data_IF_258117059780
#
_entry.id   IF_258117059780
#
_cell.length_a   1.000
_cell.length_b   1.000
_cell.length_c   1.000
_cell.angle_alpha   90.00
_cell.angle_beta   90.00
_cell.angle_gamma   90.00
#
_symmetry.space_group_name_H-M   'P 1'
#
loop_
_entity.id
_entity.type
_entity.pdbx_description
1 polymer ?
#
# COMPACT_ATOMS: atom_id res chain seq x y z
N UNK A 1 -1.95 -39.24 26.69
CA UNK A 1 -2.35 -37.52 26.28
C UNK A 1 -0.99 -37.34 25.08
N UNK A 2 -0.96 -38.13 24.04
CA UNK A 2 -0.33 -37.52 23.02
C UNK A 2 0.33 -36.37 22.51
N UNK A 3 1.54 -36.35 23.02
CA UNK A 3 2.48 -35.21 22.94
C UNK A 3 2.18 -34.70 21.43
N UNK A 4 1.64 -33.61 20.98
CA UNK A 4 2.15 -33.02 19.53
C UNK A 4 3.47 -32.66 19.40
N UNK A 5 4.07 -33.56 18.22
CA UNK A 5 5.22 -33.37 17.25
C UNK A 5 5.21 -32.06 17.10
N UNK A 6 5.87 -31.07 17.58
CA UNK A 6 5.92 -29.73 16.82
C UNK A 6 7.10 -30.28 15.66
N UNK A 7 6.89 -29.56 14.64
CA UNK A 7 7.65 -29.69 14.02
C UNK A 7 8.68 -29.04 13.51
N UNK A 8 10.05 -29.18 13.62
CA UNK A 8 10.86 -28.39 14.21
C UNK A 8 11.20 -27.16 12.27
N UNK A 9 11.54 -25.88 12.68
CA UNK A 9 11.60 -24.68 11.65
C UNK A 9 12.03 -25.24 10.24
N UNK A 10 11.91 -25.25 9.14
CA UNK A 10 12.20 -25.23 7.95
C UNK A 10 13.70 -24.03 7.88
N UNK A 11 14.86 -25.30 7.70
CA UNK A 11 16.43 -24.53 7.50
C UNK A 11 17.01 -24.73 5.86
N UNK A 12 17.92 -23.78 6.29
CA UNK A 12 18.12 -23.60 4.37
C UNK A 12 18.70 -24.68 4.07
N UNK A 13 19.35 -26.06 4.91
CA UNK A 13 19.95 -27.51 4.40
C UNK A 13 18.56 -28.08 3.98
N UNK A 14 17.48 -28.15 4.27
CA UNK A 14 16.48 -28.74 4.27
C UNK A 14 16.09 -27.98 2.77
N UNK A 15 15.53 -27.02 2.91
CA UNK A 15 15.53 -25.95 1.16
C UNK A 15 15.80 -26.39 0.57
N UNK A 16 17.54 -26.72 1.01
CA UNK A 16 18.94 -26.85 -0.52
C UNK A 16 18.21 -28.61 -0.74
N UNK A 17 18.29 -29.04 0.43
CA UNK A 17 17.70 -30.59 -0.26
C UNK A 17 16.65 -30.88 -0.93
N UNK A 18 15.76 -30.01 -0.75
CA UNK A 18 14.47 -29.97 -1.24
C UNK A 18 14.49 -29.61 -2.86
N UNK A 19 15.40 -29.14 -3.04
CA UNK A 19 15.60 -28.34 -4.13
C UNK A 19 14.93 -26.95 -4.34
N UNK A 20 14.64 -26.07 -3.44
CA UNK A 20 13.72 -25.08 -3.42
C UNK A 20 14.59 -23.74 -3.07
N UNK A 21 16.04 -24.18 -2.82
CA UNK A 21 16.92 -22.99 -1.73
C UNK A 21 17.11 -21.68 -2.69
N UNK A 22 17.16 -22.09 -4.44
CA UNK A 22 16.84 -20.70 -4.64
C UNK A 22 15.55 -19.71 -4.74
N UNK A 23 14.62 -20.70 -4.99
CA UNK A 23 13.12 -19.76 -4.84
C UNK A 23 13.02 -19.23 -3.41
N UNK A 24 13.46 -20.16 -2.21
CA UNK A 24 13.70 -19.01 -0.90
C UNK A 24 13.79 -17.88 -0.92
N UNK A 25 15.47 -18.06 -0.92
CA UNK A 25 16.72 -16.70 -1.47
C UNK A 25 16.22 -15.89 -2.27
N UNK A 26 15.12 -15.80 -3.13
CA UNK A 26 14.15 -15.08 -3.87
C UNK A 26 12.86 -14.28 -3.23
N UNK A 27 12.26 -14.97 -2.27
CA UNK A 27 11.51 -14.63 -1.40
C UNK A 27 11.77 -13.86 -0.29
N UNK A 28 13.01 -14.32 0.15
CA UNK A 28 13.81 -13.66 1.65
C UNK A 28 14.11 -12.13 0.96
N UNK A 29 14.49 -12.37 -0.02
CA UNK A 29 15.19 -10.89 -1.23
C UNK A 29 14.04 -9.80 -1.23
N UNK A 30 13.11 -10.11 -1.44
CA UNK A 30 12.11 -9.95 -1.97
C UNK A 30 11.30 -9.26 -0.61
N UNK A 31 11.01 -10.28 0.29
CA UNK A 31 10.56 -9.65 1.37
C UNK A 31 11.42 -8.73 2.10
N UNK A 32 12.67 -8.63 2.24
CA UNK A 32 13.45 -7.41 2.58
C UNK A 32 13.42 -6.65 2.19
N UNK A 33 13.21 -6.29 0.69
CA UNK A 33 13.16 -5.09 -0.03
C UNK A 33 11.83 -4.61 0.33
N UNK A 34 10.55 -5.88 0.31
CA UNK A 34 9.37 -4.69 0.40
C UNK A 34 8.89 -4.22 1.76
N UNK A 35 9.47 -5.09 2.99
CA UNK A 35 9.82 -4.32 4.18
C UNK A 35 10.45 -2.87 4.60
N UNK A 36 11.67 -2.35 3.58
CA UNK A 36 12.31 -1.13 3.14
C UNK A 36 11.76 0.16 3.19
N UNK A 37 10.13 -0.22 2.43
CA UNK A 37 8.97 0.37 2.17
C UNK A 37 8.13 1.15 3.21
N UNK A 38 8.14 0.10 4.48
CA UNK A 38 7.43 0.28 5.42
C UNK A 38 7.34 1.25 6.21
N UNK A 39 8.77 1.66 6.43
CA UNK A 39 8.85 3.39 6.92
C UNK A 39 8.15 4.50 6.18
N UNK A 40 8.03 4.74 5.10
CA UNK A 40 7.70 5.55 3.78
C UNK A 40 5.85 5.87 4.21
N UNK A 41 5.15 4.43 4.56
CA UNK A 41 4.17 4.61 4.82
C UNK A 41 3.59 5.14 5.97
N UNK A 42 4.27 5.15 6.86
CA UNK A 42 4.22 5.60 8.26
C UNK A 42 4.50 7.44 8.06
N UNK A 43 5.48 7.53 7.70
CA UNK A 43 5.89 8.92 7.65
C UNK A 43 5.21 9.62 6.48
N UNK A 44 4.69 10.09 6.67
CA UNK A 44 3.96 10.99 5.75
C UNK A 44 4.50 12.46 5.41
N UNK A 45 4.97 11.99 4.39
CA UNK A 45 5.70 13.14 3.71
C UNK A 45 4.90 13.92 3.50
N UNK A 46 4.99 15.29 3.51
CA UNK A 46 4.00 16.44 3.42
C UNK A 46 4.81 16.75 1.69
N UNK A 47 3.76 16.96 1.19
CA UNK A 47 4.69 17.59 -0.43
C UNK A 47 5.56 18.29 0.01
N UNK A 48 7.08 18.65 -0.73
CA UNK A 48 7.97 19.68 -0.36
C UNK A 48 7.78 21.04 -1.01
N UNK A 49 7.64 21.96 -0.05
CA UNK A 49 7.50 23.12 -0.71
C UNK A 49 8.11 23.97 -1.79
N UNK A 50 6.95 24.21 -3.15
CA UNK A 50 8.10 24.17 -4.49
C UNK A 50 7.79 23.51 -4.94
N UNK A 51 7.53 21.97 -4.55
CA UNK A 51 7.51 20.59 -5.41
C UNK A 51 6.20 20.94 -6.51
N UNK A 52 6.22 20.13 -7.40
CA UNK A 52 4.75 19.82 -8.40
C UNK A 52 3.35 19.81 -7.80
N UNK A 53 3.51 18.72 -6.77
CA UNK A 53 3.14 18.71 -5.64
C UNK A 53 2.10 19.49 -4.83
N UNK A 54 3.21 20.00 -4.37
CA UNK A 54 2.44 21.28 -3.76
C UNK A 54 1.96 22.36 -4.33
N UNK A 55 2.37 22.82 -5.34
CA UNK A 55 1.67 23.66 -6.37
C UNK A 55 0.33 22.95 -6.98
N UNK A 56 0.19 21.69 -6.87
CA UNK A 56 -1.04 20.98 -7.29
C UNK A 56 -2.11 21.60 -6.02
N UNK A 57 -1.99 21.61 -4.78
CA UNK A 57 -2.59 22.02 -4.02
C UNK A 57 -3.09 23.34 -3.37
N UNK A 58 -2.00 23.83 -3.56
CA UNK A 58 -2.66 25.64 -3.60
C UNK A 58 -3.60 25.91 -4.35
N UNK A 59 -4.15 26.62 -3.42
CA UNK A 59 -5.69 27.23 -4.01
C UNK A 59 -6.56 26.13 -4.40
N UNK A 60 -6.81 24.55 -4.15
CA UNK A 60 -7.36 23.99 -5.26
C UNK A 60 -8.61 23.40 -4.36
N UNK A 61 -9.52 23.89 -4.76
CA UNK A 61 -11.24 23.37 -4.56
C UNK A 61 -10.97 23.58 -3.12
N UNK A 62 -11.19 25.04 -2.32
CA UNK A 62 -11.29 25.85 -0.97
C UNK A 62 -12.80 25.58 -0.82
N UNK A 63 -13.77 25.54 -1.74
CA UNK A 63 -14.83 24.65 -1.17
C UNK A 63 -15.84 23.46 -0.22
N UNK A 64 -14.57 23.02 -0.72
CA UNK A 64 -14.47 21.29 0.28
C UNK A 64 -13.87 21.65 1.37
N UNK A 65 -12.86 22.48 1.86
CA UNK A 65 -12.39 22.64 3.18
C UNK A 65 -11.45 21.76 3.54
N UNK A 66 -10.86 20.88 2.01
CA UNK A 66 -9.97 20.08 2.28
C UNK A 66 -8.61 20.25 2.18
N UNK A 67 -7.47 20.42 3.00
CA UNK A 67 -6.27 20.77 3.20
C UNK A 67 -5.18 20.25 2.03
N UNK A 68 -4.56 20.30 1.52
CA UNK A 68 -3.50 19.86 0.92
C UNK A 68 -4.69 18.57 -0.25
N UNK A 69 -5.53 18.57 -0.42
CA UNK A 69 -6.53 17.70 -1.64
C UNK A 69 -5.72 16.28 -2.09
N UNK A 70 -4.76 17.20 -3.67
CA UNK A 70 -4.09 16.35 -4.31
C UNK A 70 -3.17 15.57 -3.53
N UNK A 71 -2.18 16.42 -2.38
CA UNK A 71 -1.36 15.50 -1.65
C UNK A 71 -1.73 14.29 -1.29
N UNK A 72 -3.15 14.58 -0.10
CA UNK A 72 -4.04 13.70 0.83
C UNK A 72 -4.41 13.03 -0.05
N UNK A 73 -5.41 13.00 -0.94
CA UNK A 73 -5.76 11.57 -1.52
C UNK A 73 -4.99 10.57 -2.33
N UNK A 74 -3.68 11.20 -2.49
CA UNK A 74 -2.95 10.50 -3.66
C UNK A 74 -2.01 9.75 -2.21
N UNK A 75 -1.61 10.08 -1.36
CA UNK A 75 -0.79 9.58 -0.19
C UNK A 75 -1.53 8.29 0.49
N UNK A 76 -2.51 8.54 0.70
CA UNK A 76 -3.68 7.36 1.28
C UNK A 76 -3.39 5.65 0.86
N UNK A 77 -3.61 6.11 -0.40
CA UNK A 77 -3.72 4.91 -1.37
C UNK A 77 -1.98 3.82 -1.40
N UNK A 78 -0.96 5.19 -1.33
CA UNK A 78 -0.03 4.59 -1.11
C UNK A 78 0.53 3.83 0.37
N UNK A 79 -0.29 4.44 0.81
CA UNK A 79 0.15 4.05 2.61
C UNK A 79 -0.32 2.38 2.66
N UNK A 80 -1.46 2.68 2.15
CA UNK A 80 -2.65 1.28 2.04
C UNK A 80 -1.61 -0.14 0.86
N UNK A 81 -0.46 0.50 -0.04
CA UNK A 81 -0.22 -0.17 -0.73
C UNK A 81 1.41 -0.61 0.10
N UNK A 82 2.10 0.30 0.96
CA UNK A 82 2.90 -0.10 1.66
C UNK A 82 2.66 -0.65 3.20
N UNK A 83 1.35 -1.16 3.36
CA UNK A 83 1.21 -1.73 4.48
C UNK A 83 0.42 -3.17 4.52
N UNK A 84 0.07 -3.45 3.30
CA UNK A 84 -0.24 -4.57 2.17
C UNK A 84 0.79 -5.32 2.43
N UNK A 85 2.04 -4.45 1.51
CA UNK A 85 2.85 -5.18 1.06
C UNK A 85 4.13 -5.54 2.27
N UNK A 86 3.76 -5.27 4.00
CA UNK A 86 4.83 -5.29 4.55
C UNK A 86 4.21 -6.45 5.18
N UNK A 87 3.19 -6.77 5.32
CA UNK A 87 2.12 -7.54 6.06
C UNK A 87 2.71 -9.36 5.15
N UNK A 88 2.22 -8.85 3.65
CA UNK A 88 2.75 -10.00 2.85
C UNK A 88 4.26 -10.23 3.08
N UNK A 89 5.11 -9.41 3.47
CA UNK A 89 6.49 -9.88 3.36
C UNK A 89 6.70 -10.48 5.01
N UNK A 90 6.48 -9.92 6.27
CA UNK A 90 6.32 -10.32 7.23
C UNK A 90 5.60 -11.76 7.49
N UNK A 91 4.78 -12.29 6.54
CA UNK A 91 4.00 -13.25 6.38
C UNK A 91 5.17 -14.59 5.95
N UNK A 92 5.19 -14.12 4.50
CA UNK A 92 6.54 -14.44 3.76
C UNK A 92 7.90 -15.20 4.58
N UNK A 93 8.66 -13.90 5.82
CA UNK A 93 9.41 -14.63 6.57
C UNK A 93 9.18 -15.41 7.79
N UNK A 94 8.26 -15.07 8.18
CA UNK A 94 7.45 -16.08 9.15
C UNK A 94 7.17 -17.98 8.92
N UNK A 95 6.96 -17.41 7.31
CA UNK A 95 7.12 -19.12 6.60
C UNK A 95 7.81 -20.30 6.76
N UNK A 96 8.85 -19.83 7.31
CA UNK A 96 10.40 -21.20 7.88
C UNK A 96 9.55 -21.66 9.21
N UNK A 97 9.24 -20.83 10.01
CA UNK A 97 9.14 -21.04 11.20
C UNK A 97 7.34 -21.86 11.75
N UNK A 98 6.84 -21.11 10.63
CA UNK A 98 4.96 -21.80 10.60
C UNK A 98 4.79 -22.93 9.66
N UNK A 99 5.97 -23.70 8.75
CA UNK A 99 5.77 -24.18 7.77
C UNK A 99 4.94 -24.22 6.56
N UNK A 100 4.35 -22.63 6.50
CA UNK A 100 2.94 -22.50 6.22
C UNK A 100 3.27 -20.96 5.03
N UNK A 101 2.87 -21.02 3.58
CA UNK A 101 3.27 -19.95 2.99
C UNK A 101 2.01 -18.90 2.97
N UNK A 102 1.38 -19.45 3.79
CA UNK A 102 -0.16 -18.49 3.71
C UNK A 102 -0.70 -18.16 2.36
N UNK A 103 -0.36 -19.08 1.16
CA UNK A 103 -0.19 -18.74 0.16
C UNK A 103 -1.88 -17.84 -0.35
N UNK A 104 -2.87 -18.01 -0.57
CA UNK A 104 -3.92 -17.38 -0.97
C UNK A 104 -3.62 -15.97 0.35
N UNK A 105 -3.46 -15.70 1.27
CA UNK A 105 -3.13 -14.35 1.70
C UNK A 105 -2.33 -13.70 1.32
N UNK A 106 -1.07 -13.84 1.16
CA UNK A 106 0.13 -13.30 0.54
C UNK A 106 -0.58 -12.87 -1.02
N UNK A 107 -0.83 -14.02 -1.62
CA UNK A 107 -1.42 -13.36 -2.92
C UNK A 107 -2.39 -12.53 -2.86
N UNK A 108 -3.34 -12.46 -2.17
CA UNK A 108 -4.50 -11.24 -1.50
C UNK A 108 -3.93 -10.20 -1.56
N UNK A 109 -2.98 -9.80 -0.38
CA UNK A 109 -2.12 -8.97 -0.10
C UNK A 109 -1.02 -8.35 -0.93
N UNK A 110 -0.90 -8.93 -1.30
CA UNK A 110 0.30 -8.51 -3.29
C UNK A 110 -0.97 -7.94 -3.66
N UNK A 111 -1.64 -8.60 -4.12
CA UNK A 111 -2.97 -7.83 -5.03
C UNK A 111 -3.59 -6.63 -4.43
N UNK A 112 -3.93 -6.43 -3.45
CA UNK A 112 -4.65 -5.10 -2.40
C UNK A 112 -3.21 -4.46 -2.76
N UNK A 113 -1.88 -4.36 -2.66
CA UNK A 113 -0.26 -3.75 -2.35
C UNK A 113 -0.50 -2.90 -3.93
N UNK A 114 -0.64 -4.09 -5.17
CA UNK A 114 -0.69 -3.31 -6.39
C UNK A 114 -1.86 -2.96 -6.62
N UNK A 115 -2.85 -2.32 -6.92
CA UNK A 115 -4.11 -1.74 -6.58
C UNK A 115 -3.90 -0.58 -6.37
N UNK A 116 -3.63 -0.48 -4.92
CA UNK A 116 -3.48 0.58 -4.24
C UNK A 116 -2.21 1.56 -4.67
N UNK A 117 -1.14 1.48 -4.94
CA UNK A 117 0.20 1.56 -5.65
C UNK A 117 -0.01 1.95 -6.84
N UNK A 118 -1.16 1.28 -7.96
CA UNK A 118 -1.81 1.60 -9.21
C UNK A 118 -2.69 2.59 -9.00
N UNK A 119 -3.14 2.95 -7.88
CA UNK A 119 -4.20 3.95 -7.85
C UNK A 119 -3.23 5.61 -7.44
N UNK A 120 -2.30 5.71 -7.25
CA UNK A 120 -1.09 6.49 -6.34
C UNK A 120 -0.90 6.53 -8.33
N UNK A 121 -0.28 5.91 -8.77
CA UNK A 121 0.35 6.28 -9.75
C UNK A 121 -0.18 6.87 -10.99
N UNK A 122 -1.81 6.41 -11.16
CA UNK A 122 -2.93 7.10 -11.82
C UNK A 122 -3.34 8.23 -11.24
N UNK A 123 -3.00 8.19 -9.89
CA UNK A 123 -3.78 9.98 -9.83
C UNK A 123 -2.41 10.96 -9.87
N UNK A 124 -1.05 10.79 -9.90
CA UNK A 124 0.18 11.61 -10.00
C UNK A 124 1.00 11.35 -11.14
N UNK A 125 0.16 10.29 -12.09
CA UNK A 125 1.63 9.91 -13.48
C UNK A 125 0.96 11.26 -14.66
N UNK A 126 -0.02 12.00 -14.49
CA UNK A 126 -0.31 13.08 -15.66
C UNK A 126 0.76 14.24 -15.70
N UNK A 127 1.45 14.58 -16.85
CA UNK A 127 2.47 15.88 -16.27
C UNK A 127 1.37 17.09 -15.92
N UNK A 128 0.10 16.78 -16.85
CA UNK A 128 -0.38 17.88 -16.63
C UNK A 128 -1.05 18.24 -15.05
N UNK A 129 -1.14 18.98 -14.58
CA UNK A 129 -1.58 19.84 -12.84
C UNK A 129 -3.16 19.60 -13.13
N UNK A 130 -3.81 20.31 -14.15
CA UNK A 130 -5.16 20.22 -13.94
C UNK A 130 -5.80 18.62 -14.03
N UNK A 131 -5.37 17.70 -14.79
CA UNK A 131 -5.79 16.36 -14.66
C UNK A 131 -5.34 15.70 -13.49
N UNK A 132 -4.18 16.05 -12.82
CA UNK A 132 -3.77 16.12 -11.37
C UNK A 132 -4.69 16.18 -10.47
N UNK A 133 -5.24 17.05 -10.28
CA UNK A 133 -6.54 17.43 -9.79
C UNK A 133 -7.42 17.38 -10.04
N UNK A 134 -7.85 17.40 -10.91
CA UNK A 134 -9.69 16.63 -11.60
C UNK A 134 -9.38 14.98 -10.93
N UNK A 135 -8.52 14.34 -11.57
CA UNK A 135 -8.38 13.15 -10.68
C UNK A 135 -9.09 12.68 -9.44
N UNK A 136 -7.95 13.66 -8.16
CA UNK A 136 -7.94 13.80 -7.38
C UNK A 136 -9.73 14.39 -6.49
N UNK A 137 -10.20 15.07 -6.96
CA UNK A 137 -11.39 15.71 -6.83
C UNK A 137 -12.64 15.04 -6.92
N UNK A 138 -12.30 14.52 -8.38
CA UNK A 138 -13.19 13.13 -8.62
C UNK A 138 -13.59 11.89 -7.34
N UNK A 139 -12.00 11.31 -7.09
CA UNK A 139 -12.19 10.65 -5.99
C UNK A 139 -12.79 10.90 -4.72
N UNK A 140 -12.38 12.29 -4.56
CA UNK A 140 -12.53 12.49 -3.06
C UNK A 140 -14.34 13.02 -3.04
N UNK A 141 -15.04 13.30 -3.91
CA UNK A 141 -16.15 13.64 -4.62
C UNK A 141 -17.09 12.26 -4.14
N UNK A 142 -16.46 11.12 -5.11
CA UNK A 142 -17.09 9.90 -5.17
C UNK A 142 -17.04 8.97 -3.52
N UNK A 143 -15.71 9.79 -3.09
CA UNK A 143 -15.77 8.95 -1.30
C UNK A 143 -16.77 10.12 -0.84
N UNK A 144 -16.85 11.11 -0.43
CA UNK A 144 -17.95 11.92 0.20
C UNK A 144 -19.26 11.05 -0.01
N UNK A 145 -19.50 11.45 -1.24
CA UNK A 145 -21.24 10.48 -1.78
C UNK A 145 -21.42 9.34 -1.01
N UNK A 146 -20.53 8.37 -1.21
CA UNK A 146 -20.55 7.35 -0.46
C UNK A 146 -20.43 7.27 1.30
N UNK A 147 -20.17 8.04 2.05
CA UNK A 147 -20.57 8.33 3.24
C UNK A 147 -21.79 9.11 3.81
N UNK A 148 -22.45 9.59 2.84
CA UNK A 148 -23.74 9.86 3.22
C UNK A 148 -23.65 11.10 3.55
N UNK A 149 -22.39 11.96 2.87
CA UNK A 149 -22.56 13.35 3.57
C UNK A 149 -23.48 14.08 2.16
N UNK A 150 -23.60 13.26 1.12
CA UNK A 150 -24.44 14.43 -0.28
C UNK A 150 -26.23 14.85 0.68
N UNK A 151 -26.62 14.40 1.68
CA UNK A 151 -27.63 14.67 2.28
C UNK A 151 -27.66 16.41 2.80
N UNK A 152 -26.06 17.19 2.59
CA UNK A 152 -25.85 18.63 3.44
C UNK A 152 -25.65 19.61 2.28
N UNK A 153 -25.22 19.04 1.02
CA UNK A 153 -25.20 19.71 0.01
C UNK A 153 -25.40 20.34 -1.20
N UNK A 154 -27.37 19.62 -0.98
CA UNK A 154 -28.28 19.97 -1.18
C UNK A 154 -29.03 21.44 -0.91
N UNK A 155 -28.85 22.07 -0.14
CA UNK A 155 -29.50 23.24 0.47
C UNK A 155 -28.88 24.41 0.67
N UNK A 156 -27.89 24.82 -0.47
CA UNK A 156 -27.09 26.07 -0.36
C UNK A 156 -26.98 26.65 -2.15
#
# INVERSE_FOLDING_TARGET
>A
MMSKRVRPPLTEAVEHRAGIGDVSRRIDSRAKRGLSLQPWGLDQARAAIGSSLHADDEDFAPELNVRNLVSSTAVFPAMAATDALAVACHTAQERRDTRNLHAVATLSLCRAALESASRTIWLLSPTDREERRTRCLAITKHELLQQGTAARIGDI
#
